data_IF_808675872982
#
_entry.id   IF_808675872982
#
_cell.length_a   1.000
_cell.length_b   1.000
_cell.length_c   1.000
_cell.angle_alpha   90.00
_cell.angle_beta   90.00
_cell.angle_gamma   90.00
#
_symmetry.space_group_name_H-M   'P 1'
#
loop_
_entity.id
_entity.type
_entity.pdbx_description
1 polymer ?
#
# COMPACT_ATOMS: atom_id res chain seq x y z
N UNK A 1 -19.15 -5.94 -13.91
CA UNK A 1 -17.90 -7.09 -13.06
C UNK A 1 -16.56 -6.54 -12.97
N UNK A 2 -15.93 -5.54 -13.45
CA UNK A 2 -14.82 -4.75 -13.10
C UNK A 2 -14.25 -4.39 -11.89
N UNK A 3 -15.85 -3.22 -11.07
CA UNK A 3 -16.13 -3.00 -10.39
C UNK A 3 -15.81 -3.54 -9.05
N UNK A 4 -16.83 -4.75 -9.35
CA UNK A 4 -17.02 -5.64 -8.28
C UNK A 4 -15.82 -6.74 -7.88
N UNK A 5 -14.58 -7.13 -8.66
CA UNK A 5 -13.43 -7.08 -8.79
C UNK A 5 -12.25 -6.12 -7.96
N UNK A 6 -12.37 -5.09 -8.73
CA UNK A 6 -11.98 -4.10 -7.73
C UNK A 6 -12.46 -3.89 -6.45
N UNK A 7 -13.31 -3.89 -5.93
CA UNK A 7 -13.88 -4.09 -4.61
C UNK A 7 -13.77 -4.87 -4.06
N UNK A 8 -13.61 -6.11 -4.17
CA UNK A 8 -12.80 -7.36 -3.94
C UNK A 8 -11.78 -7.10 -3.38
N UNK A 9 -10.76 -6.90 -4.88
CA UNK A 9 -9.32 -6.57 -4.94
C UNK A 9 -8.72 -5.90 -3.39
N UNK A 10 -9.88 -5.32 -3.32
CA UNK A 10 -8.93 -3.98 -2.05
C UNK A 10 -9.54 -4.65 -0.87
N UNK A 11 -10.47 -5.22 -0.78
CA UNK A 11 -10.55 -5.81 0.65
C UNK A 11 -9.43 -6.64 0.73
N UNK A 12 -9.01 -7.56 -0.15
CA UNK A 12 -8.18 -8.74 -0.16
C UNK A 12 -5.84 -7.58 0.55
N UNK A 13 -6.33 -6.36 -0.21
CA UNK A 13 -5.37 -5.20 0.25
C UNK A 13 -5.57 -5.05 1.83
N UNK A 14 -6.11 -4.51 2.36
CA UNK A 14 -6.90 -4.21 3.33
C UNK A 14 -6.70 -5.44 4.76
N UNK A 15 -7.32 -6.00 3.89
CA UNK A 15 -7.17 -7.66 4.88
C UNK A 15 -5.19 -8.13 5.02
N UNK A 16 -5.00 -8.27 4.25
CA UNK A 16 -3.10 -8.36 4.13
C UNK A 16 -2.46 -7.54 5.27
N UNK A 17 -3.07 -6.23 4.92
CA UNK A 17 -2.60 -4.90 6.16
C UNK A 17 -3.16 -5.26 7.43
N UNK A 18 -4.24 -5.66 7.66
CA UNK A 18 -4.74 -5.98 8.66
C UNK A 18 -4.42 -7.24 9.52
N UNK A 19 -4.18 -8.15 8.74
CA UNK A 19 -3.11 -9.58 9.20
C UNK A 19 -2.06 -9.09 9.62
N UNK A 20 -1.12 -8.70 8.89
CA UNK A 20 0.55 -8.59 9.86
C UNK A 20 0.43 -6.77 11.01
N UNK A 21 -0.54 -6.45 11.09
CA UNK A 21 -1.04 -5.41 12.28
C UNK A 21 -1.15 -5.85 13.41
N UNK A 22 -2.37 -7.48 13.06
CA UNK A 22 -2.39 -7.93 14.11
C UNK A 22 -1.41 -9.76 14.24
N UNK A 23 -0.42 -9.38 13.83
CA UNK A 23 0.38 -10.46 13.85
C UNK A 23 1.42 -10.82 15.54
N UNK A 24 1.76 -8.90 15.54
CA UNK A 24 2.39 -8.63 16.58
C UNK A 24 3.62 -9.00 16.30
N UNK A 25 4.38 -9.32 15.41
CA UNK A 25 5.94 -9.59 14.79
C UNK A 25 6.30 -8.17 14.25
N UNK A 26 5.74 -7.24 14.04
CA UNK A 26 5.67 -5.97 13.66
C UNK A 26 4.99 -5.79 12.23
N UNK A 27 5.54 -4.55 11.60
CA UNK A 27 4.29 -3.97 10.72
C UNK A 27 5.03 -3.48 9.45
N UNK A 28 4.07 -3.70 8.16
CA UNK A 28 4.86 -3.30 7.05
C UNK A 28 5.20 -1.45 6.99
N UNK A 29 6.37 -1.32 6.47
CA UNK A 29 6.88 0.10 6.57
C UNK A 29 6.06 1.33 6.39
N UNK A 30 5.14 1.35 5.73
CA UNK A 30 3.85 2.46 5.42
C UNK A 30 2.42 2.62 6.43
N UNK A 31 2.56 1.15 7.10
CA UNK A 31 1.86 1.22 8.14
C UNK A 31 2.14 1.76 9.51
N UNK A 32 3.83 1.31 9.74
CA UNK A 32 4.80 2.27 10.81
C UNK A 32 4.15 3.42 10.91
N UNK A 33 4.67 4.50 9.35
CA UNK A 33 3.89 5.63 8.73
C UNK A 33 2.71 5.70 9.55
N UNK A 34 1.87 5.28 9.21
CA UNK A 34 0.17 5.43 9.70
C UNK A 34 0.15 5.42 11.24
N UNK A 35 0.93 4.66 11.44
CA UNK A 35 0.73 4.32 13.29
C UNK A 35 1.20 5.52 13.75
N UNK A 36 2.68 6.06 13.60
CA UNK A 36 2.72 7.24 13.60
C UNK A 36 2.53 8.55 13.79
N UNK A 37 0.89 8.98 12.55
CA UNK A 37 0.56 9.79 12.40
C UNK A 37 -0.80 9.65 13.59
N UNK A 38 -1.28 8.20 13.66
CA UNK A 38 -2.27 8.14 14.47
C UNK A 38 -1.40 8.43 16.27
N UNK A 39 -0.59 8.62 16.70
CA UNK A 39 0.01 8.61 17.66
C UNK A 39 0.10 10.15 17.59
N UNK A 40 0.49 10.85 16.72
CA UNK A 40 0.91 12.14 16.84
C UNK A 40 -0.32 13.00 16.51
N UNK A 41 -1.19 12.61 15.54
CA UNK A 41 -2.64 13.25 15.42
C UNK A 41 -3.74 13.02 16.56
N UNK A 42 -3.50 11.81 17.23
CA UNK A 42 -4.36 10.87 17.71
C UNK A 42 -6.18 10.77 17.11
N UNK A 43 -5.84 10.35 15.75
CA UNK A 43 -6.67 9.95 15.21
C UNK A 43 -6.50 8.51 14.52
N UNK A 44 -7.78 7.43 14.06
CA UNK A 44 -7.69 6.19 13.90
C UNK A 44 -7.24 5.93 12.36
N UNK A 45 -6.53 4.61 12.84
CA UNK A 45 -5.90 3.83 11.62
C UNK A 45 -6.17 4.54 9.99
N UNK A 46 -7.15 4.31 9.87
CA UNK A 46 -8.46 5.05 8.65
C UNK A 46 -7.70 6.05 8.23
N UNK A 47 -8.42 7.16 9.03
CA UNK A 47 -8.04 8.56 9.20
C UNK A 47 -6.99 8.74 8.57
N UNK A 48 -5.88 7.74 9.54
CA UNK A 48 -4.02 8.35 8.88
C UNK A 48 -3.69 7.84 7.89
N UNK A 49 -3.94 6.52 7.39
CA UNK A 49 -3.79 6.02 6.01
C UNK A 49 -4.35 6.81 4.74
N UNK A 50 -5.65 7.60 5.07
CA UNK A 50 -6.62 8.76 4.24
C UNK A 50 -5.62 9.82 3.93
N UNK A 51 -4.83 10.09 4.98
CA UNK A 51 -4.09 11.05 4.77
C UNK A 51 -2.53 11.18 4.52
N UNK A 52 -1.86 10.00 4.54
CA UNK A 52 -0.82 9.53 3.83
C UNK A 52 -0.49 8.92 2.39
N UNK A 53 -2.20 8.20 2.31
CA UNK A 53 -2.08 8.22 1.01
C UNK A 53 -2.95 9.26 -0.18
N UNK A 54 -3.84 10.38 0.61
CA UNK A 54 -3.66 11.52 -0.27
C UNK A 54 -2.52 12.32 -0.18
N UNK A 55 -1.61 12.57 0.68
CA UNK A 55 -0.55 13.08 0.16
C UNK A 55 0.57 12.62 -0.77
N UNK A 56 0.27 11.14 -0.78
CA UNK A 56 1.17 10.28 -2.48
C UNK A 56 0.39 10.79 -3.10
N UNK A 57 -0.99 10.65 -3.34
CA UNK A 57 -2.02 10.71 -4.58
C UNK A 57 -1.40 12.47 -4.82
N UNK A 58 -1.62 13.42 -4.07
CA UNK A 58 -1.43 14.65 -4.33
C UNK A 58 -0.05 14.68 -5.36
N UNK A 59 1.00 14.68 -4.84
CA UNK A 59 2.51 14.12 -5.72
C UNK A 59 2.24 13.50 -6.80
N UNK A 60 1.72 12.07 -7.10
CA UNK A 60 1.89 11.90 -8.38
C UNK A 60 1.06 12.48 -9.09
N UNK A 61 -0.45 13.24 -8.80
CA UNK A 61 -0.68 14.37 -9.47
C UNK A 61 0.02 15.43 -9.86
N UNK A 62 0.82 16.34 -8.91
CA UNK A 62 1.72 17.37 -9.40
C UNK A 62 2.28 16.53 -10.84
N UNK A 63 3.02 15.05 -10.27
CA UNK A 63 3.79 14.69 -11.15
C UNK A 63 3.14 14.39 -12.75
N UNK A 64 2.08 14.35 -12.83
CA UNK A 64 1.40 14.53 -14.40
C UNK A 64 0.89 12.93 -13.87
N UNK A 65 0.69 11.80 -13.03
CA UNK A 65 0.02 11.04 -13.25
C UNK A 65 -1.42 11.13 -13.35
N UNK A 66 -1.94 9.75 -13.73
CA UNK A 66 -3.48 10.20 -14.21
C UNK A 66 -3.84 9.25 -13.12
N UNK A 67 -5.16 9.85 -12.50
CA UNK A 67 -6.32 8.99 -11.93
C UNK A 67 -7.08 8.01 -12.35
N UNK A 68 -7.38 7.18 -11.49
CA UNK A 68 -8.19 6.07 -12.14
C UNK A 68 -9.41 5.46 -10.55
N UNK A 69 -10.55 5.48 -10.57
CA UNK A 69 -11.72 4.72 -9.67
C UNK A 69 -10.90 4.11 -9.06
N UNK A 70 -9.88 3.08 -9.06
CA UNK A 70 -8.88 2.27 -8.37
C UNK A 70 -8.64 3.09 -7.10
N UNK A 71 -7.73 4.37 -7.46
CA UNK A 71 -6.96 5.12 -6.68
C UNK A 71 -7.86 6.11 -5.99
N UNK A 72 -8.77 6.56 -5.98
CA UNK A 72 -9.60 6.91 -5.25
C UNK A 72 -10.00 6.46 -4.21
N UNK A 73 -10.75 5.22 -4.46
CA UNK A 73 -11.46 4.32 -3.75
C UNK A 73 -10.49 3.58 -2.65
N UNK A 74 -9.37 3.28 -2.78
CA UNK A 74 -7.90 2.79 -2.40
C UNK A 74 -7.87 3.56 -1.39
N UNK A 75 -7.75 5.17 -1.55
CA UNK A 75 -7.39 6.08 -0.76
C UNK A 75 -8.34 6.65 0.79
N UNK A 76 -9.72 6.06 -0.12
CA UNK A 76 -10.69 6.88 0.34
C UNK A 76 -11.33 5.27 1.54
N UNK A 77 -11.34 4.24 1.27
CA UNK A 77 -12.10 3.37 2.02
C UNK A 77 -10.59 2.58 2.42
N UNK A 78 -9.69 2.15 2.19
CA UNK A 78 -9.12 1.01 2.17
C UNK A 78 -8.13 0.70 3.44
N UNK A 79 -8.23 2.54 4.49
CA UNK A 79 -7.74 2.07 6.06
C UNK A 79 -8.48 1.93 6.80
N UNK A 80 -10.37 2.25 6.20
CA UNK A 80 -11.28 1.78 7.23
C UNK A 80 -11.57 0.85 7.04
N UNK A 81 -11.31 -0.20 6.12
CA UNK A 81 -11.11 -1.24 6.05
C UNK A 81 -10.57 -2.02 6.44
N UNK A 82 -9.39 -1.54 6.50
CA UNK A 82 -8.21 -2.16 7.42
C UNK A 82 -8.56 -1.63 8.68
N UNK A 83 -9.36 -0.99 9.63
CA UNK A 83 -9.64 -0.72 10.71
C UNK A 83 -10.71 -1.49 11.02
N UNK A 84 -11.57 -2.03 9.98
CA UNK A 84 -12.52 -2.78 10.22
C UNK A 84 -12.49 -4.15 10.47
N UNK A 85 -11.37 -5.15 10.51
CA UNK A 85 -10.46 -6.09 9.88
C UNK A 85 -9.73 -6.13 11.31
N UNK A 86 -8.81 -4.95 11.43
CA UNK A 86 -7.85 -5.41 12.67
C UNK A 86 -9.20 -5.08 14.04
N UNK A 87 -10.68 -5.06 14.42
CA UNK A 87 -10.90 -5.18 15.04
C UNK A 87 -11.79 -6.49 15.39
N UNK A 88 -11.75 -6.97 14.53
CA UNK A 88 -12.07 -8.97 14.27
C UNK A 88 -11.28 -9.63 14.63
N UNK A 89 -9.80 -9.80 13.93
CA UNK A 89 -9.05 -10.76 13.68
C UNK A 89 -8.52 -10.77 15.21
N UNK A 90 -8.16 -12.36 15.01
CA UNK A 90 -7.27 -12.70 16.73
C UNK A 90 -5.74 -11.82 16.47
N UNK A 91 -5.03 -11.82 17.68
CA UNK A 91 -3.80 -11.43 17.37
C UNK A 91 -2.62 -12.39 17.67
N UNK A 92 -2.07 -12.86 16.41
CA UNK A 92 -0.91 -14.12 16.58
C UNK A 92 -0.46 -14.03 15.59
N UNK A 93 0.92 -14.46 15.78
CA UNK A 93 2.01 -14.57 14.60
C UNK A 93 1.20 -15.62 13.49
N UNK A 94 0.46 -16.29 13.16
CA UNK A 94 0.33 -16.74 12.22
C UNK A 94 -0.39 -15.76 10.93
N UNK A 95 -0.88 -15.00 11.52
CA UNK A 95 -1.22 -14.12 10.65
C UNK A 95 -0.21 -13.28 9.57
N UNK A 96 1.20 -13.40 10.11
CA UNK A 96 1.61 -12.50 9.15
C UNK A 96 2.65 -13.02 7.74
N UNK A 97 2.45 -14.55 7.36
CA UNK A 97 2.87 -15.25 6.42
C UNK A 97 2.14 -14.87 4.71
N UNK A 98 0.29 -14.72 5.95
CA UNK A 98 -0.54 -14.58 5.00
C UNK A 98 -0.44 -13.25 4.58
N UNK A 99 -0.83 -12.15 5.38
CA UNK A 99 -0.97 -10.73 5.42
C UNK A 99 0.14 -10.23 4.33
N UNK A 100 1.73 -10.81 4.19
CA UNK A 100 2.94 -10.69 3.42
C UNK A 100 2.42 -10.76 1.74
N UNK A 101 1.81 -12.31 1.35
CA UNK A 101 1.48 -12.90 0.14
C UNK A 101 -0.17 -12.16 -0.38
N UNK A 102 -0.61 -11.76 0.63
CA UNK A 102 -2.18 -10.98 0.58
C UNK A 102 -1.89 -9.66 0.48
N UNK A 103 -1.14 -8.78 0.53
CA UNK A 103 -0.51 -6.91 0.14
C UNK A 103 -0.20 -7.25 -1.07
N UNK A 104 0.65 -7.41 -1.50
CA UNK A 104 1.39 -7.70 -3.10
C UNK A 104 0.09 -8.00 -4.06
N UNK A 105 -0.54 -9.38 -3.53
CA UNK A 105 -1.82 -10.21 -4.80
C UNK A 105 -2.75 -8.90 -4.59
N UNK A 106 -3.37 -8.42 -3.63
CA UNK A 106 -4.53 -7.45 -3.99
C UNK A 106 -3.87 -6.26 -4.63
N UNK A 107 -2.43 -5.90 -4.35
CA UNK A 107 -2.09 -4.94 -5.48
C UNK A 107 -1.94 -5.20 -6.80
N UNK A 108 -1.46 -6.20 -7.44
CA UNK A 108 -1.66 -6.68 -8.46
C UNK A 108 -3.02 -7.01 -8.97
N UNK A 109 -3.87 -7.56 -8.11
CA UNK A 109 -5.37 -8.11 -8.80
C UNK A 109 -6.51 -6.42 -8.81
N UNK A 110 -6.17 -5.03 -7.90
CA UNK A 110 -6.36 -3.75 -8.37
C UNK A 110 -5.99 -3.15 -9.45
N UNK A 111 -4.52 -3.60 -9.94
CA UNK A 111 -3.91 -3.04 -11.06
C UNK A 111 -4.64 -3.94 -12.20
N UNK A 112 -4.98 -5.20 -12.35
CA UNK A 112 -5.17 -5.81 -13.55
C UNK A 112 -6.77 -5.53 -13.64
N UNK A 113 -7.34 -4.80 -12.87
CA UNK A 113 -8.77 -4.32 -13.22
C UNK A 113 -8.91 -3.09 -14.63
N UNK A 114 -7.70 -2.21 -14.63
CA UNK A 114 -7.69 -1.54 -15.69
C UNK A 114 -8.15 -0.07 -14.98
N UNK A 115 -8.21 0.06 -13.86
CA UNK A 115 -9.63 1.08 -13.50
C UNK A 115 -8.35 1.88 -12.77
N UNK A 116 -7.21 2.19 -12.78
CA UNK A 116 -5.84 2.78 -12.15
C UNK A 116 -4.97 1.76 -10.90
N UNK A 117 -4.42 2.10 -10.78
CA UNK A 117 -3.84 1.51 -9.26
C UNK A 117 -3.98 2.16 -7.84
N UNK A 118 -3.42 1.66 -7.17
CA UNK A 118 -3.33 2.14 -5.66
C UNK A 118 -2.54 3.21 -5.46
N UNK A 119 -3.08 4.60 -4.52
CA UNK A 119 -1.96 5.53 -4.62
C UNK A 119 -0.59 5.16 -4.07
N UNK A 120 -0.50 4.72 -3.56
CA UNK A 120 1.34 3.71 -2.93
C UNK A 120 1.90 3.34 -3.77
N UNK A 121 1.26 2.48 -5.18
CA UNK A 121 1.56 2.23 -6.46
C UNK A 121 2.00 3.15 -7.25
N UNK A 122 0.63 4.46 -7.62
CA UNK A 122 0.90 5.36 -8.15
C UNK A 122 2.02 6.18 -7.87
N UNK A 123 2.34 6.73 -6.68
CA UNK A 123 3.37 7.25 -6.11
C UNK A 123 5.11 6.35 -6.54
N UNK A 124 4.79 5.12 -6.22
CA UNK A 124 5.57 4.99 -6.55
C UNK A 124 6.05 4.97 -8.52
N UNK A 125 5.39 5.13 -9.23
CA UNK A 125 5.52 4.94 -10.50
C UNK A 125 6.12 6.50 -10.62
N UNK A 126 4.97 7.84 -9.90
CA UNK A 126 5.52 8.70 -9.96
C UNK A 126 7.11 9.47 -10.00
N UNK A 127 8.01 8.51 -9.12
CA UNK A 127 9.25 8.51 -8.65
C UNK A 127 10.07 7.90 -9.45
N UNK A 128 9.79 6.67 -9.76
CA UNK A 128 10.16 5.87 -10.85
C UNK A 128 10.77 6.64 -12.36
N UNK A 129 9.65 7.24 -12.81
CA UNK A 129 9.64 7.99 -14.11
C UNK A 129 10.81 9.26 -13.18
N UNK A 130 10.73 9.98 -12.04
CA UNK A 130 11.30 11.14 -11.89
C UNK A 130 12.88 10.92 -12.14
N UNK A 131 13.23 9.68 -11.03
CA UNK A 131 14.49 8.93 -10.82
C UNK A 131 15.28 8.40 -11.87
N UNK A 132 14.39 7.85 -13.05
CA UNK A 132 15.16 7.13 -14.08
C UNK A 132 15.16 5.56 -13.67
N UNK A 133 14.68 5.05 -12.35
CA UNK A 133 15.11 4.00 -11.50
C UNK A 133 14.37 2.84 -11.72
N UNK A 134 14.45 1.53 -11.34
CA UNK A 134 13.39 0.06 -11.22
C UNK A 134 12.57 0.66 -10.60
N UNK A 135 11.24 -0.29 -10.83
CA UNK A 135 10.41 -0.15 -9.51
C UNK A 135 10.61 -0.73 -8.20
N UNK A 136 11.80 -1.78 -8.35
CA UNK A 136 12.51 -2.26 -7.37
C UNK A 136 12.73 -1.43 -6.12
N UNK A 137 14.10 -0.94 -6.82
CA UNK A 137 14.66 0.25 -6.24
C UNK A 137 14.12 1.50 -5.39
N UNK A 138 13.40 2.04 -6.49
CA UNK A 138 11.98 2.76 -6.08
C UNK A 138 11.33 2.64 -4.44
N UNK A 139 10.74 1.27 -5.01
CA UNK A 139 9.90 0.84 -3.70
C UNK A 139 10.85 0.61 -2.44
N UNK A 140 11.81 -0.12 -2.61
CA UNK A 140 12.92 -0.33 -1.47
C UNK A 140 13.03 0.85 -0.52
N UNK A 141 13.35 2.11 -1.65
CA UNK A 141 13.86 3.67 -0.70
C UNK A 141 12.61 3.46 -0.06
N UNK A 142 11.58 3.82 -0.96
CA UNK A 142 10.32 4.28 -0.45
C UNK A 142 10.33 3.56 0.73
N UNK A 143 10.19 2.29 1.24
CA UNK A 143 9.49 1.64 2.27
C UNK A 143 10.68 1.90 3.28
N UNK A 144 12.13 2.06 3.17
CA UNK A 144 13.11 2.76 3.89
C UNK A 144 12.68 3.72 4.64
N UNK A 145 12.42 4.65 4.19
CA UNK A 145 11.50 6.35 4.32
C UNK A 145 10.67 5.82 5.11
N UNK A 146 9.66 5.34 4.49
CA UNK A 146 8.57 4.83 5.83
C UNK A 146 8.37 4.31 7.18
N UNK A 147 9.54 3.79 7.31
CA UNK A 147 10.11 2.91 8.02
C UNK A 147 10.74 4.20 9.11
N UNK A 148 12.00 5.18 8.44
CA UNK A 148 12.05 6.35 9.49
C UNK A 148 11.34 6.83 9.73
N UNK A 149 10.12 7.43 9.12
CA UNK A 149 9.19 8.17 9.45
C UNK A 149 8.68 7.56 10.67
N UNK A 150 8.41 6.08 10.54
CA UNK A 150 7.33 5.05 11.27
C UNK A 150 8.23 5.34 13.03
N UNK A 151 9.38 4.87 13.10
CA UNK A 151 10.79 5.12 13.92
C UNK A 151 10.59 6.11 14.92
N UNK A 152 10.00 7.32 14.38
CA UNK A 152 9.37 8.71 15.18
C UNK A 152 8.73 8.76 15.80
N UNK A 153 7.40 7.91 15.61
CA UNK A 153 6.79 7.61 16.62
C UNK A 153 6.06 6.68 16.71
N UNK A 154 6.17 6.02 15.98
CA UNK A 154 5.56 4.65 16.05
C UNK A 154 6.70 2.82 16.77
N UNK A 155 7.36 3.44 17.68
CA UNK A 155 8.61 2.78 18.00
C UNK A 155 8.50 1.15 18.31
N UNK A 156 7.31 1.15 19.59
CA UNK A 156 6.98 0.26 19.75
C UNK A 156 6.16 -0.96 18.78
N UNK A 157 5.81 -0.58 17.57
CA UNK A 157 5.25 -1.45 16.68
C UNK A 157 6.10 -1.85 15.63
N UNK A 158 7.23 -1.10 15.81
CA UNK A 158 8.89 -1.55 14.70
C UNK A 158 9.70 -2.11 15.07
N UNK A 159 10.12 -3.89 14.65
CA UNK A 159 10.95 -4.79 15.19
C UNK A 159 11.86 -5.07 14.01
N UNK A 160 12.60 -6.33 14.06
CA UNK A 160 13.43 -6.82 13.21
C UNK A 160 12.46 -6.91 11.87
N UNK A 161 11.78 -7.23 12.39
CA UNK A 161 10.22 -8.26 10.99
C UNK A 161 10.21 -6.80 10.02
N UNK A 162 9.84 -6.04 10.74
CA UNK A 162 9.58 -4.38 9.96
C UNK A 162 11.07 -4.04 9.43
N UNK A 163 12.07 -3.95 9.48
CA UNK A 163 13.24 -3.88 8.42
C UNK A 163 13.24 -4.60 7.55
N UNK A 164 12.87 -5.91 7.78
CA UNK A 164 13.11 -7.46 6.98
C UNK A 164 12.24 -6.55 5.91
N UNK A 165 11.18 -6.56 6.33
CA UNK A 165 9.93 -6.05 5.05
C UNK A 165 10.38 -5.01 4.37
N UNK A 166 10.68 -4.10 4.81
CA UNK A 166 11.56 -3.03 4.32
C UNK A 166 12.49 -2.82 2.89
N UNK A 167 13.17 -3.96 3.34
CA UNK A 167 14.09 -4.38 2.36
C UNK A 167 14.10 -5.26 1.60
N UNK A 168 12.87 -6.27 1.49
CA UNK A 168 12.47 -7.69 1.02
C UNK A 168 11.22 -7.22 0.15
N UNK A 169 10.42 -6.39 0.59
CA UNK A 169 8.81 -6.21 0.18
C UNK A 169 8.65 -5.68 -1.35
N UNK A 170 9.44 -4.97 -2.07
CA UNK A 170 10.05 -4.83 -3.55
C UNK A 170 10.11 -6.13 -3.98
N UNK A 171 10.60 -7.21 -3.76
CA UNK A 171 10.89 -8.65 -4.02
C UNK A 171 10.07 -9.60 -4.37
N UNK A 172 9.34 -9.55 -2.89
CA UNK A 172 8.24 -10.20 -3.26
C UNK A 172 6.61 -9.87 -3.71
N UNK A 173 6.65 -8.48 -4.05
CA UNK A 173 5.98 -7.67 -4.52
C UNK A 173 6.29 -7.84 -6.27
N UNK A 174 7.37 -7.89 -6.62
CA UNK A 174 7.90 -8.09 -8.20
C UNK A 174 7.81 -9.50 -8.16
N UNK A 175 7.96 -10.71 -7.50
CA UNK A 175 7.81 -12.21 -8.01
C UNK A 175 6.24 -12.11 -8.21
N UNK A 176 5.12 -11.74 -6.88
CA UNK A 176 3.74 -11.71 -7.36
C UNK A 176 3.04 -11.97 -8.40
N UNK A 177 3.50 -10.17 -8.81
CA UNK A 177 3.32 -9.93 -9.80
C UNK A 177 3.45 -10.33 -11.19
N UNK A 178 4.84 -10.80 -11.16
CA UNK A 178 5.14 -11.98 -12.40
C UNK A 178 4.17 -13.09 -12.15
N UNK A 179 3.71 -13.99 -11.16
CA UNK A 179 3.09 -15.18 -10.97
C UNK A 179 1.64 -14.91 -11.88
N UNK A 180 1.00 -13.59 -11.35
CA UNK A 180 -0.41 -13.49 -11.34
C UNK A 180 -0.20 -12.58 -13.09
N UNK A 181 0.79 -12.46 -13.64
CA UNK A 181 0.83 -12.08 -14.92
C UNK A 181 0.74 -10.52 -15.13
N UNK A 182 0.96 -9.93 -13.82
CA UNK A 182 0.83 -7.94 -13.84
C UNK A 182 2.20 -7.89 -14.26
N UNK A 183 1.84 -6.53 -15.38
CA UNK A 183 2.64 -5.70 -15.54
C UNK A 183 2.20 -4.20 -15.80
N UNK A 184 2.85 -3.78 -15.10
CA UNK A 184 2.47 -2.09 -14.38
C UNK A 184 2.49 -1.07 -15.52
N UNK A 185 3.77 -1.42 -16.53
CA UNK A 185 3.60 -0.84 -17.82
C UNK A 185 2.48 -1.07 -18.97
N UNK A 186 2.31 -2.28 -19.09
CA UNK A 186 1.99 -2.85 -20.31
C UNK A 186 0.29 -2.31 -20.33
N UNK A 187 -0.71 -2.29 -18.88
CA UNK A 187 -1.49 -2.36 -18.78
C UNK A 187 -2.57 -0.98 -19.06
N UNK A 188 -3.16 -1.23 -20.05
CA UNK A 188 -3.99 0.54 -20.47
C UNK A 188 -5.45 0.46 -19.33
N UNK A 189 -4.98 1.84 -18.40
CA UNK A 189 -6.09 1.93 -17.37
C UNK A 189 -7.18 2.96 -17.90
N UNK A 190 -8.39 2.51 -17.56
CA UNK A 190 -9.10 3.91 -17.85
C UNK A 190 -8.98 4.63 -16.50
N UNK A 191 -8.61 5.91 -17.24
CA UNK A 191 -8.81 7.03 -16.48
C UNK A 191 -9.53 7.91 -16.28
N UNK A 192 -9.46 8.21 -14.80
CA UNK A 192 -11.09 9.66 -14.59
C UNK A 192 -10.66 10.81 -15.08
N UNK A 193 -9.36 11.34 -15.10
CA UNK A 193 -9.28 13.03 -14.67
C UNK A 193 -7.55 12.98 -15.34
N UNK A 194 -7.56 14.48 -16.02
CA UNK A 194 -6.86 14.90 -16.39
C UNK A 194 -5.04 14.04 -17.17
N UNK A 195 -5.27 14.66 -18.90
CA UNK A 195 -4.15 14.80 -19.49
C UNK A 195 -3.68 16.29 -19.60
N UNK A 196 -3.04 16.60 -19.53
CA UNK A 196 -2.67 18.10 -19.99
C UNK A 196 -1.46 17.51 -21.30
#
# INVERSE_FOLDING_TARGET
MKYVKLMLSQVVVSLGIALVLNASLGVFPISATNLALCGWLNVSYGVANLLSELMMLLYAMYRGERIGVATISSCLLGGFIVDFFTSILPTTWLLAPIGIVCLPLGYGLVGSCGLGENASCMFTTALQKQFNKSTKFVRNVMEICFLIVGLLGATSSITWFSVVLSLGFGTVMGTIYKIIGYNPTEIKHSWLIFRK
#
